data_IF_530406810046
#
_entry.id   IF_530406810046
#
_cell.length_a   1.000
_cell.length_b   1.000
_cell.length_c   1.000
_cell.angle_alpha   90.00
_cell.angle_beta   90.00
_cell.angle_gamma   90.00
#
_symmetry.space_group_name_H-M   'P 1'
#
loop_
_entity.id
_entity.type
_entity.pdbx_description
1 polymer ?
#
# COMPACT_ATOMS: atom_id res chain seq x y z
N UNK A 1 -17.24 4.46 14.02
CA UNK A 1 -16.26 3.77 13.92
C UNK A 1 -15.46 3.40 12.73
N UNK A 2 -15.18 4.22 11.99
CA UNK A 2 -14.03 3.77 10.70
C UNK A 2 -13.58 3.36 10.82
N UNK A 3 -13.48 1.56 10.39
CA UNK A 3 -12.11 1.07 10.11
C UNK A 3 -10.72 1.46 9.72
N UNK A 4 -9.56 1.29 9.42
CA UNK A 4 -8.35 1.78 9.00
C UNK A 4 -8.75 1.85 7.48
N UNK A 5 -9.92 1.15 7.04
CA UNK A 5 -9.62 1.93 5.51
C UNK A 5 -10.62 2.63 4.97
N UNK A 6 -11.90 3.16 5.99
CA UNK A 6 -11.96 4.04 6.06
C UNK A 6 -10.78 5.62 5.81
N UNK A 7 -10.08 5.36 6.75
CA UNK A 7 -9.06 6.35 6.88
C UNK A 7 -8.38 6.49 5.72
N UNK A 8 -7.98 5.13 5.19
CA UNK A 8 -7.16 5.04 3.41
C UNK A 8 -8.10 5.64 2.37
N UNK A 9 -9.45 5.44 2.53
CA UNK A 9 -10.24 6.28 1.59
C UNK A 9 -10.43 7.36 1.45
N UNK A 10 -9.85 8.64 2.73
CA UNK A 10 -9.86 9.48 3.29
C UNK A 10 -9.22 10.46 2.56
N UNK A 11 -7.69 9.38 2.24
CA UNK A 11 -6.37 9.90 1.82
C UNK A 11 -6.36 9.70 0.26
N UNK A 12 -7.67 9.17 -0.16
CA UNK A 12 -7.76 9.39 -2.03
C UNK A 12 -7.72 7.95 -2.64
N UNK A 13 -7.43 6.87 -1.49
CA UNK A 13 -7.24 5.29 -1.66
C UNK A 13 -8.47 5.25 -2.17
N UNK A 14 -8.71 4.41 -3.87
CA UNK A 14 -10.17 3.57 -4.32
C UNK A 14 -9.62 2.74 -4.81
N UNK A 15 -10.04 1.28 -3.59
CA UNK A 15 -9.82 0.25 -3.98
C UNK A 15 -10.42 -0.47 -5.24
N UNK A 16 -11.92 0.03 -5.08
CA UNK A 16 -12.76 -0.18 -6.59
C UNK A 16 -12.04 -0.22 -8.00
N UNK A 17 -10.80 0.94 -7.66
CA UNK A 17 -10.43 0.69 -9.29
C UNK A 17 -9.69 -0.30 -9.63
N UNK A 18 -8.76 -1.33 -8.68
CA UNK A 18 -7.81 -2.45 -8.82
C UNK A 18 -7.99 -3.57 -8.05
N UNK A 19 -7.63 -4.79 -7.95
CA UNK A 19 -7.96 -6.04 -7.71
C UNK A 19 -6.70 -5.92 -6.46
N UNK A 20 -6.04 -5.23 -6.45
CA UNK A 20 -4.90 -4.74 -4.91
C UNK A 20 -4.72 -3.72 -4.86
N UNK A 21 -4.81 -2.62 -3.75
CA UNK A 21 -4.42 -1.32 -4.11
C UNK A 21 -3.63 -1.73 -2.19
N UNK A 22 -2.25 -0.88 -3.07
CA UNK A 22 -0.90 -0.91 -1.99
C UNK A 22 -0.80 0.49 -1.73
N UNK A 23 -1.10 0.72 -0.26
CA UNK A 23 -1.03 2.37 0.27
C UNK A 23 0.56 2.44 1.05
N UNK A 24 1.25 2.83 0.34
CA UNK A 24 2.66 3.36 1.07
C UNK A 24 2.90 4.12 1.94
N UNK A 25 2.81 4.33 3.26
CA UNK A 25 3.50 5.62 4.09
C UNK A 25 4.63 5.18 3.85
N UNK A 26 5.02 6.62 3.68
CA UNK A 26 6.70 7.19 3.81
C UNK A 26 6.81 8.23 4.40
N UNK A 27 8.22 9.31 4.35
CA UNK A 27 8.41 10.38 4.58
C UNK A 27 9.80 10.57 3.78
N UNK A 28 9.95 11.96 3.16
CA UNK A 28 10.60 12.54 2.35
C UNK A 28 11.80 12.06 1.92
N UNK A 29 12.64 11.53 3.00
CA UNK A 29 14.07 11.18 3.27
C UNK A 29 14.50 9.42 2.76
N UNK A 30 13.32 8.74 3.25
CA UNK A 30 13.96 7.58 3.14
C UNK A 30 14.47 6.98 2.37
N UNK A 31 15.50 6.06 2.41
CA UNK A 31 15.95 5.57 1.50
C UNK A 31 15.54 4.24 0.91
N UNK A 32 14.77 3.43 1.84
CA UNK A 32 14.34 1.80 2.12
C UNK A 32 12.78 2.39 1.11
N UNK A 33 12.24 3.54 1.54
CA UNK A 33 11.13 3.70 0.41
C UNK A 33 10.98 3.89 -1.07
N UNK A 34 12.26 4.55 -1.30
CA UNK A 34 12.86 4.30 -2.95
C UNK A 34 12.98 3.30 -3.36
N UNK A 35 13.06 2.17 -2.59
CA UNK A 35 13.34 0.87 -3.08
C UNK A 35 11.86 0.09 -3.43
N UNK A 36 11.20 0.12 -2.48
CA UNK A 36 9.90 -0.19 -2.28
C UNK A 36 9.10 0.55 -3.31
N UNK A 37 8.97 1.60 -3.64
CA UNK A 37 8.42 2.32 -4.15
C UNK A 37 8.52 1.47 -6.08
N UNK A 38 9.95 1.95 -6.71
CA UNK A 38 10.55 1.30 -7.69
C UNK A 38 9.87 0.07 -7.62
N UNK A 39 9.88 -1.14 -6.44
CA UNK A 39 9.61 -2.11 -7.14
C UNK A 39 8.22 -1.94 -7.43
N UNK A 40 7.45 -1.52 -6.49
CA UNK A 40 5.69 -1.27 -7.21
C UNK A 40 5.40 -0.81 -8.15
N UNK A 41 6.32 0.28 -8.87
CA UNK A 41 6.03 0.99 -9.85
C UNK A 41 6.10 -0.37 -10.85
N UNK A 42 7.45 -1.09 -11.02
CA UNK A 42 7.59 -2.36 -11.58
C UNK A 42 6.35 -3.21 -12.20
N UNK A 43 5.78 -3.88 -10.81
CA UNK A 43 4.86 -5.16 -10.61
C UNK A 43 3.73 -4.37 -10.96
N UNK A 44 3.18 -2.58 -10.94
CA UNK A 44 2.07 -1.87 -11.33
C UNK A 44 2.15 -2.40 -13.39
N UNK A 45 3.53 -2.26 -13.41
CA UNK A 45 3.69 -2.53 -15.30
C UNK A 45 3.86 -3.83 -16.01
N UNK A 46 3.63 -4.26 -14.66
CA UNK A 46 3.53 -6.24 -15.04
C UNK A 46 1.65 -6.74 -14.88
N UNK A 47 1.76 -6.17 -13.66
CA UNK A 47 -0.14 -6.61 -13.02
C UNK A 47 -1.06 -5.04 -13.12
N UNK A 48 -1.72 -5.01 -14.51
CA UNK A 48 -2.63 -4.04 -14.46
C UNK A 48 -3.62 -3.93 -13.40
N UNK A 49 -3.99 -5.11 -12.47
CA UNK A 49 -4.92 -5.15 -11.14
C UNK A 49 -4.18 -4.61 -10.07
N UNK A 50 -3.22 -4.31 -10.04
CA UNK A 50 -2.47 -3.57 -8.97
C UNK A 50 -2.41 -1.80 -9.14
N UNK A 51 -2.73 -1.08 -7.67
CA UNK A 51 -2.74 -0.13 -7.83
C UNK A 51 -1.45 0.63 -6.58
N UNK A 52 -1.00 1.87 -6.84
CA UNK A 52 0.29 2.04 -5.64
C UNK A 52 -0.40 3.65 -5.46
N UNK A 53 -0.70 3.54 -3.93
CA UNK A 53 -1.23 5.04 -3.73
C UNK A 53 0.94 5.64 -2.31
N UNK A 54 0.77 6.09 -2.61
CA UNK A 54 2.34 6.67 -2.01
C UNK A 54 1.23 7.78 -1.06
N UNK A 55 1.94 7.54 0.32
CA UNK A 55 1.08 8.73 1.05
C UNK A 55 2.67 9.18 1.77
N UNK A 56 2.37 10.39 2.05
CA UNK A 56 2.98 11.31 2.76
C UNK A 56 2.92 11.02 4.75
N UNK A 57 3.53 10.59 5.04
CA UNK A 57 3.32 10.86 6.63
C UNK A 57 3.75 11.74 7.36
N UNK A 58 4.12 12.29 7.23
CA UNK A 58 4.74 13.72 7.94
C UNK A 58 3.49 15.16 7.49
N UNK A 59 2.78 15.08 6.36
CA UNK A 59 1.87 15.44 6.24
C UNK A 59 0.36 14.79 6.66
N UNK A 60 0.11 13.90 6.91
CA UNK A 60 -0.85 13.25 7.28
C UNK A 60 -0.51 12.15 8.94
N UNK A 61 -0.29 13.43 9.39
CA UNK A 61 -0.24 12.78 11.17
C UNK A 61 -1.45 12.35 11.77
N UNK A 62 -2.66 12.67 11.29
CA UNK A 62 -4.36 11.98 11.83
C UNK A 62 -3.89 10.62 11.63
N UNK A 63 -4.06 10.37 10.21
CA UNK A 63 -3.84 9.08 9.59
C UNK A 63 -2.99 8.52 10.17
N UNK A 64 -1.66 9.22 10.62
CA UNK A 64 -0.54 8.01 11.03
C UNK A 64 -0.49 7.52 12.36
N UNK A 65 -1.59 8.27 13.42
CA UNK A 65 -2.22 7.71 14.58
C UNK A 65 -3.17 6.97 14.43
N UNK A 66 -4.09 7.22 13.36
CA UNK A 66 -5.50 6.18 13.75
C UNK A 66 -4.87 4.94 12.97
N UNK A 67 -4.09 4.83 12.14
CA UNK A 67 -3.31 3.22 11.98
C UNK A 67 -2.53 2.79 12.71
N UNK A 68 -2.22 3.86 13.27
CA UNK A 68 -0.90 3.43 14.29
C UNK A 68 0.43 2.83 13.62
N UNK A 69 0.77 3.88 12.68
CA UNK A 69 2.30 3.70 11.90
C UNK A 69 3.28 4.35 12.69
N UNK A 70 3.84 3.15 13.02
CA UNK A 70 5.15 3.18 14.12
C UNK A 70 6.65 3.68 13.52
N UNK A 71 6.72 3.15 12.10
CA UNK A 71 7.84 3.47 11.24
C UNK A 71 7.65 3.12 9.87
N UNK A 72 8.76 4.00 8.96
CA UNK A 72 8.78 4.02 7.76
C UNK A 72 9.36 3.25 7.21
N UNK A 73 9.05 2.53 6.16
CA UNK A 73 7.90 2.30 5.06
C UNK A 73 6.87 1.55 6.01
N UNK A 74 5.34 2.02 5.75
CA UNK A 74 4.48 0.87 6.26
C UNK A 74 3.54 0.88 5.08
N UNK A 75 3.43 -0.56 4.86
CA UNK A 75 2.31 -0.52 3.69
C UNK A 75 1.15 -1.23 4.28
N UNK A 76 0.13 -0.47 3.43
CA UNK A 76 -1.61 -1.80 4.04
C UNK A 76 -2.11 -2.06 2.42
N UNK A 77 -2.50 -3.08 2.65
CA UNK A 77 -2.69 -3.93 1.57
C UNK A 77 -4.57 -4.13 1.29
N UNK A 78 -4.95 -3.55 0.19
CA UNK A 78 -6.72 -3.57 0.23
C UNK A 78 -7.07 -4.24 -0.84
N UNK A 79 -7.87 -5.47 -0.37
CA UNK A 79 -8.62 -5.66 -1.90
C UNK A 79 -9.77 -4.38 -2.51
N UNK A 80 -10.43 -5.05 -3.96
CA UNK A 80 -11.16 -4.45 -4.68
C UNK A 80 -12.86 -3.80 -3.98
N UNK A 81 -12.53 -4.75 -3.15
CA UNK A 81 -14.10 -4.59 -1.69
C UNK A 81 -13.31 -3.87 -1.16
N UNK A 82 -12.46 -3.23 -0.56
CA UNK A 82 -11.97 -2.32 0.58
C UNK A 82 -12.05 -2.69 1.67
N UNK A 83 -11.48 -4.33 2.24
CA UNK A 83 -11.35 -4.44 2.93
C UNK A 83 -9.66 -4.84 3.17
N UNK A 84 -9.05 -4.43 4.09
CA UNK A 84 -7.73 -4.61 4.31
C UNK A 84 -7.21 -6.12 4.72
N UNK A 85 -6.42 -6.38 3.48
CA UNK A 85 -6.07 -8.00 3.97
C UNK A 85 -4.98 -7.75 4.72
N UNK A 86 -4.18 -6.69 5.05
CA UNK A 86 -2.92 -6.63 6.18
C UNK A 86 -2.11 -5.51 6.29
N UNK A 87 -0.92 -5.51 6.98
CA UNK A 87 -0.24 -4.26 6.67
C UNK A 87 1.51 -4.78 7.03
N UNK A 88 2.39 -4.45 6.42
CA UNK A 88 3.53 -4.52 6.81
C UNK A 88 4.26 -3.51 7.53
N UNK A 89 4.80 -4.01 8.49
CA UNK A 89 5.60 -2.50 9.60
C UNK A 89 6.98 -2.54 8.90
N UNK A 90 7.33 -2.00 7.94
CA UNK A 90 8.65 -1.30 7.42
C UNK A 90 8.58 -2.24 5.93
N UNK A 91 10.17 -2.40 5.07
CA UNK A 91 10.07 -2.78 3.98
C UNK A 91 9.86 -4.45 3.71
N UNK A 92 8.42 -4.82 3.23
CA UNK A 92 8.47 -5.94 2.93
C UNK A 92 9.94 -6.95 1.82
N UNK A 93 10.04 -7.89 2.36
CA UNK A 93 11.00 -8.42 1.52
C UNK A 93 10.40 -8.31 0.15
N UNK A 94 11.34 -8.12 -0.71
CA UNK A 94 11.35 -8.66 -2.38
C UNK A 94 10.24 -9.67 -2.57
N UNK A 95 10.64 -10.87 -2.75
CA UNK A 95 9.55 -12.03 -2.66
C UNK A 95 8.44 -12.11 -1.98
N UNK A 96 8.45 -11.81 -0.87
CA UNK A 96 6.87 -10.98 -0.39
C UNK A 96 5.60 -10.53 -0.72
N UNK A 97 6.86 -9.33 -1.28
CA UNK A 97 5.45 -7.85 -1.55
C UNK A 97 4.92 -8.68 -3.02
N UNK A 98 6.12 -9.49 -4.15
CA UNK A 98 5.59 -9.91 -5.04
C UNK A 98 4.67 -10.91 -5.16
N UNK A 99 4.91 -12.29 -4.27
CA UNK A 99 3.92 -12.99 -3.88
C UNK A 99 2.55 -12.51 -3.44
N UNK A 100 2.61 -11.53 -2.77
CA UNK A 100 1.51 -10.70 -2.02
C UNK A 100 0.59 -10.26 -3.29
N UNK A 101 1.30 -9.24 -4.36
CA UNK A 101 0.68 -8.72 -5.35
C UNK A 101 0.37 -9.94 -6.46
N UNK A 102 1.25 -11.16 -6.68
CA UNK A 102 0.53 -11.83 -7.62
C UNK A 102 -0.44 -12.77 -6.84
N UNK A 103 -0.80 -13.19 -6.06
CA UNK A 103 -1.72 -13.78 -5.19
C UNK A 103 -3.40 -13.26 -5.48
N UNK A 104 -3.49 -11.49 -5.72
CA UNK A 104 -4.66 -10.77 -5.48
C UNK A 104 -4.51 -9.91 -6.47
N UNK A 105 -3.59 -9.92 -8.14
CA UNK A 105 -3.45 -8.92 -9.43
C UNK A 105 -3.34 -9.91 -10.08
N UNK A 106 -3.89 -11.27 -10.05
CA UNK A 106 -4.00 -12.48 -10.83
C UNK A 106 -3.30 -12.39 -12.15
N UNK A 107 -2.51 -13.18 -13.02
CA UNK A 107 -2.19 -12.96 -13.94
C UNK A 107 -3.60 -13.15 -15.41
N UNK A 108 -4.28 -12.44 -15.40
CA UNK A 108 -4.90 -12.96 -16.70
C UNK A 108 -4.89 -13.45 -17.40
N UNK A 109 -4.55 -14.93 -17.75
CA UNK A 109 -4.58 -15.96 -18.63
C UNK A 109 -5.13 -15.31 -20.18
#
# INVERSE_FOLDING_TARGET
MGGPVAVLKGLGVRPADADLTVVQFSTAFCGPCRTTRARLQHLQATRPGLAHVHVDAESHLAAVRELDVRRTPTLFYVDREGRLLGRSSGAPRPEELTALVDAHTGVRS
#
